data_IF_956301918932
#
_entry.id   IF_956301918932
#
_cell.length_a   1.000
_cell.length_b   1.000
_cell.length_c   1.000
_cell.angle_alpha   90.00
_cell.angle_beta   90.00
_cell.angle_gamma   90.00
#
_symmetry.space_group_name_H-M   'P 1'
#
loop_
_entity.id
_entity.type
_entity.pdbx_description
1 polymer ?
#
# COMPACT_ATOMS: atom_id res chain seq x y z
N UNK A 1 -16.37 -16.21 2.48
CA UNK A 1 -15.96 -16.02 3.68
C UNK A 1 -17.53 -15.61 4.62
N UNK A 2 -17.66 -16.82 5.76
CA UNK A 2 -18.96 -16.08 6.37
C UNK A 2 -18.74 -14.92 6.94
N UNK A 3 -19.70 -13.94 7.31
CA UNK A 3 -20.21 -12.89 7.84
C UNK A 3 -19.24 -12.87 9.07
N UNK A 4 -19.44 -13.89 10.04
CA UNK A 4 -18.89 -13.73 11.03
C UNK A 4 -17.21 -14.20 11.45
N UNK A 5 -16.70 -14.07 10.57
CA UNK A 5 -15.25 -14.70 10.80
C UNK A 5 -14.28 -13.54 10.78
N UNK A 6 -13.82 -13.57 12.40
CA UNK A 6 -13.36 -12.10 12.56
C UNK A 6 -11.84 -11.83 11.51
N UNK A 7 -12.10 -10.30 11.41
CA UNK A 7 -11.41 -9.87 10.45
C UNK A 7 -11.23 -8.83 10.73
N UNK A 8 -9.60 -8.85 10.91
CA UNK A 8 -8.56 -7.14 11.74
C UNK A 8 -7.96 -6.73 10.07
N UNK A 9 -7.83 -5.42 10.45
CA UNK A 9 -7.08 -4.60 9.17
C UNK A 9 -6.14 -4.72 8.97
N UNK A 10 -5.52 -5.10 7.71
CA UNK A 10 -4.40 -5.82 7.38
C UNK A 10 -3.09 -5.17 7.67
N UNK A 11 -2.82 -3.31 7.59
CA UNK A 11 -2.00 -2.64 7.77
C UNK A 11 -1.39 -2.39 9.08
N UNK A 12 -2.85 -2.30 10.34
CA UNK A 12 -2.58 -1.72 10.88
C UNK A 12 -1.98 -3.63 11.96
N UNK A 13 -2.54 -4.35 11.66
CA UNK A 13 -2.91 -5.68 12.28
C UNK A 13 -0.65 -5.97 12.30
N UNK A 14 -0.45 -5.83 10.71
CA UNK A 14 1.08 -5.81 10.70
C UNK A 14 2.12 -4.96 10.81
N UNK A 15 1.40 -3.96 11.54
CA UNK A 15 2.25 -3.10 12.14
C UNK A 15 2.45 -3.52 13.55
N UNK A 16 1.77 -3.85 14.43
CA UNK A 16 1.96 -4.38 15.10
C UNK A 16 2.62 -6.11 15.54
N UNK A 17 2.16 -6.47 14.59
CA UNK A 17 3.18 -7.97 14.60
C UNK A 17 4.13 -7.77 14.37
N UNK A 18 5.04 -6.94 14.18
CA UNK A 18 6.60 -6.39 13.81
C UNK A 18 6.87 -5.74 15.05
N UNK A 19 6.24 -5.23 15.72
CA UNK A 19 5.98 -4.94 17.51
C UNK A 19 6.63 -5.80 18.04
N UNK A 20 6.02 -7.34 17.69
CA UNK A 20 6.04 -8.48 18.87
C UNK A 20 6.73 -9.25 18.53
N UNK A 21 7.40 -9.19 16.78
CA UNK A 21 8.30 -10.37 16.16
C UNK A 21 9.17 -10.01 16.02
N UNK A 22 10.63 -9.73 16.79
CA UNK A 22 11.56 -9.17 15.90
C UNK A 22 12.57 -9.38 14.87
N UNK A 23 12.10 -10.69 14.48
CA UNK A 23 13.24 -11.79 13.50
C UNK A 23 12.39 -12.35 12.09
N UNK A 24 10.71 -12.10 12.33
CA UNK A 24 9.89 -12.47 10.99
C UNK A 24 9.92 -11.72 10.15
N UNK A 25 9.58 -11.98 8.68
CA UNK A 25 9.27 -11.03 7.65
C UNK A 25 7.93 -11.28 7.96
N UNK A 26 6.91 -10.27 7.70
CA UNK A 26 5.62 -10.42 7.33
C UNK A 26 5.37 -9.35 6.02
N UNK A 27 4.01 -9.71 5.20
CA UNK A 27 3.80 -9.10 4.01
C UNK A 27 2.02 -9.08 3.99
N UNK A 28 1.63 -8.18 3.33
CA UNK A 28 0.06 -8.65 3.29
C UNK A 28 -0.12 -9.62 1.91
N UNK A 29 -1.57 -10.13 2.20
CA UNK A 29 -1.85 -11.24 0.91
C UNK A 29 -3.64 -10.42 0.64
N UNK A 30 -3.94 -9.57 -0.25
CA UNK A 30 -3.18 -8.49 0.05
C UNK A 30 -3.78 -6.90 0.55
N UNK A 31 -3.30 -6.02 0.25
CA UNK A 31 -3.47 -4.67 0.14
C UNK A 31 -4.39 -4.37 -0.51
N UNK A 32 -5.43 -4.02 -0.43
CA UNK A 32 -6.36 -3.21 -1.84
C UNK A 32 -6.60 -1.86 -1.89
N UNK A 33 -5.43 -1.48 -3.24
CA UNK A 33 -5.07 -0.08 -3.45
C UNK A 33 -5.83 0.70 -3.57
N UNK A 34 -7.24 0.31 -4.01
CA UNK A 34 -8.81 0.91 -4.37
C UNK A 34 -9.05 2.20 -2.53
N UNK A 35 -8.82 1.01 -1.73
CA UNK A 35 -9.27 1.65 -0.30
C UNK A 35 -8.08 2.83 0.28
N UNK A 36 -6.80 2.84 -0.91
CA UNK A 36 -6.14 3.63 -0.37
C UNK A 36 -5.09 4.74 -1.35
N UNK A 37 -4.65 5.75 -0.81
CA UNK A 37 -3.89 6.98 -1.87
C UNK A 37 -2.81 6.28 -1.83
N UNK A 38 -2.27 6.35 -2.81
CA UNK A 38 -0.88 5.21 -3.51
C UNK A 38 0.11 6.02 -2.61
N UNK A 39 0.58 7.58 -2.58
CA UNK A 39 1.24 7.99 -2.18
C UNK A 39 1.40 8.12 -0.54
N UNK A 40 0.37 8.36 0.32
CA UNK A 40 0.58 7.96 1.78
C UNK A 40 0.82 6.23 2.18
N UNK A 41 0.18 5.28 1.21
CA UNK A 41 0.40 3.94 1.39
C UNK A 41 2.38 4.34 0.72
N UNK A 42 2.68 4.32 -0.04
CA UNK A 42 3.99 4.66 0.05
C UNK A 42 5.01 4.86 1.17
N UNK A 43 4.55 6.50 1.45
CA UNK A 43 5.11 6.50 2.79
C UNK A 43 5.21 5.99 3.59
N UNK A 44 4.07 5.31 4.37
CA UNK A 44 3.48 4.15 5.43
C UNK A 44 4.06 2.98 5.03
N UNK A 45 4.21 2.36 4.30
CA UNK A 45 5.21 1.06 3.43
C UNK A 45 6.70 1.41 3.48
N UNK A 46 7.09 2.56 3.74
CA UNK A 46 8.71 2.55 3.49
C UNK A 46 9.00 3.10 5.05
N UNK A 47 7.81 3.81 6.46
CA UNK A 47 8.33 3.72 7.40
C UNK A 47 8.29 2.79 7.59
N UNK A 48 7.47 2.01 7.66
CA UNK A 48 7.25 0.45 8.33
C UNK A 48 8.74 -0.38 7.91
N UNK A 49 8.79 -0.51 6.75
CA UNK A 49 10.14 -0.87 5.92
C UNK A 49 11.68 -0.19 6.95
N UNK A 50 11.58 1.17 7.50
CA UNK A 50 12.86 1.36 8.28
C UNK A 50 12.83 1.08 10.00
N UNK A 51 11.46 0.78 10.33
CA UNK A 51 11.22 0.25 11.72
C UNK A 51 11.53 -0.90 11.97
N UNK A 52 10.98 -2.01 10.80
CA UNK A 52 11.51 -3.25 11.06
C UNK A 52 12.89 -4.00 10.25
N UNK A 53 13.72 -3.09 9.89
CA UNK A 53 14.73 -3.42 9.37
C UNK A 53 14.65 -4.10 7.95
N UNK A 54 14.04 -4.00 7.05
CA UNK A 54 13.64 -4.30 5.79
C UNK A 54 12.97 -5.32 6.05
N UNK A 55 11.92 -5.96 6.87
CA UNK A 55 11.40 -6.95 7.10
C UNK A 55 9.91 -6.99 6.54
N UNK A 56 9.78 -5.90 6.23
CA UNK A 56 8.34 -5.96 5.47
C UNK A 56 8.40 -6.13 4.01
N UNK A 57 7.45 -7.00 3.73
CA UNK A 57 7.06 -6.73 1.95
C UNK A 57 5.44 -6.41 1.75
N UNK A 58 5.19 -5.22 0.99
CA UNK A 58 3.98 -4.85 0.39
C UNK A 58 3.05 -5.53 -0.60
N UNK A 59 2.75 -6.46 -0.08
CA UNK A 59 1.30 -6.86 -1.20
C UNK A 59 0.22 -6.12 -1.45
N UNK A 60 0.28 -5.80 -2.40
CA UNK A 60 -1.46 -4.78 -2.81
C UNK A 60 -1.95 -5.59 -4.34
N UNK A 61 -3.45 -5.31 -4.32
CA UNK A 61 -3.69 -5.89 -4.92
C UNK A 61 -5.45 -5.31 -5.70
N UNK A 62 -6.16 -5.81 -6.63
CA UNK A 62 -7.27 -4.89 -6.99
C UNK A 62 -8.65 -4.71 -6.12
N UNK A 63 -8.52 -5.64 -5.22
CA UNK A 63 -10.18 -6.09 -4.10
C UNK A 63 -11.06 -6.68 -5.01
N UNK A 64 -11.36 -7.73 -4.22
CA UNK A 64 -12.81 -8.72 -4.92
C UNK A 64 -14.12 -8.87 -4.46
N UNK A 65 -13.80 -8.35 -2.98
CA UNK A 65 -15.18 -8.51 -1.98
C UNK A 65 -16.07 -7.07 -2.56
N UNK A 66 -16.97 -6.99 -3.06
CA UNK A 66 -17.53 -5.87 -3.36
C UNK A 66 -18.92 -5.40 -2.68
N UNK A 67 -19.44 -6.06 -2.07
CA UNK A 67 -19.87 -5.98 -0.75
C UNK A 67 -19.53 -5.24 0.67
N UNK A 68 -18.32 -5.32 1.16
CA UNK A 68 -17.53 -4.88 1.62
C UNK A 68 -17.16 -3.40 1.02
N UNK A 69 -16.78 -2.98 -0.35
CA UNK A 69 -16.60 -2.07 -1.08
C UNK A 69 -17.67 -0.66 -0.90
N UNK A 70 -18.96 -1.59 -0.74
CA UNK A 70 -20.46 -0.34 -1.02
C UNK A 70 -20.48 -0.17 -0.02
N UNK A 71 -20.59 -1.46 1.64
CA UNK A 71 -20.58 -1.16 2.51
C UNK A 71 -19.39 0.14 3.54
N UNK A 72 -18.62 0.16 2.62
CA UNK A 72 -17.47 0.71 3.71
C UNK A 72 -17.89 2.62 2.94
N UNK A 73 -18.83 2.71 1.82
CA UNK A 73 -19.44 3.81 0.98
C UNK A 73 -17.72 3.98 -0.40
N UNK A 74 -17.61 2.64 -0.91
CA UNK A 74 -16.76 2.94 -2.39
C UNK A 74 -17.29 2.40 -3.09
N UNK A 75 -17.28 2.80 -4.43
CA UNK A 75 -17.61 2.48 -5.74
C UNK A 75 -16.67 0.69 -5.79
N UNK A 76 -17.49 0.22 -6.13
CA UNK A 76 -17.18 -1.06 -6.99
C UNK A 76 -16.72 -1.34 -8.27
N UNK A 77 -16.23 -0.36 -9.37
CA UNK A 77 -15.68 -0.05 -10.68
C UNK A 77 -15.24 -1.43 -11.68
N UNK A 78 -15.41 -1.67 -12.88
CA UNK A 78 -15.24 -3.14 -13.41
C UNK A 78 -13.35 -3.38 -12.99
N UNK A 79 -13.38 -4.63 -12.97
CA UNK A 79 -11.72 -4.96 -13.00
C UNK A 79 -10.75 -4.38 -13.98
N UNK A 80 -10.91 -4.00 -15.05
CA UNK A 80 -10.08 -3.27 -16.12
C UNK A 80 -10.19 -2.54 -15.40
N UNK A 81 -10.54 -0.83 -14.46
CA UNK A 81 -10.54 -0.27 -13.97
C UNK A 81 -9.84 -0.09 -13.00
N UNK A 82 -9.97 -1.29 -12.29
CA UNK A 82 -9.17 -1.58 -10.95
C UNK A 82 -7.96 -1.67 -11.42
N UNK A 83 -7.42 -2.95 -12.60
CA UNK A 83 -6.06 -3.24 -12.98
C UNK A 83 -4.96 -1.82 -13.07
N UNK A 84 -6.23 -0.85 -13.89
CA UNK A 84 -5.26 -0.07 -14.46
C UNK A 84 -5.29 0.88 -12.91
N UNK A 85 -6.21 1.27 -12.01
CA UNK A 85 -5.38 1.71 -10.83
C UNK A 85 -4.10 1.57 -9.77
N UNK A 86 -4.23 0.16 -9.83
CA UNK A 86 -3.24 -0.83 -9.42
C UNK A 86 -1.83 -0.28 -10.24
N UNK A 87 -2.05 -0.53 -11.48
CA UNK A 87 -0.77 -0.14 -12.03
C UNK A 87 -0.18 1.63 -11.90
N UNK A 88 -1.01 2.40 -12.08
CA UNK A 88 -0.60 3.56 -11.57
C UNK A 88 -0.41 3.50 -10.05
N UNK A 89 -0.73 2.76 -9.37
CA UNK A 89 -0.71 3.44 -7.63
C UNK A 89 1.23 2.77 -7.20
N UNK A 90 1.38 1.39 -8.41
CA UNK A 90 3.07 1.05 -8.44
C UNK A 90 3.83 1.70 -8.44
N UNK A 91 3.29 2.41 -9.75
CA UNK A 91 4.54 3.13 -10.51
C UNK A 91 4.64 4.66 -9.71
N UNK A 92 3.44 5.18 -8.63
CA UNK A 92 3.70 6.47 -7.41
C UNK A 92 4.89 5.81 -6.86
N UNK A 93 4.08 4.88 -6.26
CA UNK A 93 4.83 3.77 -5.02
C UNK A 93 6.51 3.72 -4.99
N UNK A 94 6.50 3.11 -6.37
CA UNK A 94 8.31 3.07 -6.82
C UNK A 94 9.02 4.32 -7.08
N UNK A 95 8.15 5.24 -7.71
CA UNK A 95 8.94 6.08 -7.69
C UNK A 95 9.39 7.46 -6.42
N UNK A 96 8.00 7.28 -5.49
CA UNK A 96 8.59 7.64 -4.52
C UNK A 96 9.65 7.00 -3.80
N UNK A 97 9.79 5.48 -3.67
CA UNK A 97 10.70 5.14 -3.19
C UNK A 97 12.07 5.40 -3.32
N UNK A 98 12.29 5.71 -4.87
CA UNK A 98 13.55 5.51 -5.79
C UNK A 98 13.52 7.16 -6.18
N UNK A 99 13.10 7.96 -6.28
CA UNK A 99 13.24 9.49 -6.43
C UNK A 99 13.36 10.51 -5.26
N UNK A 100 13.91 11.79 -5.06
CA UNK A 100 13.85 12.59 -3.97
C UNK A 100 12.82 12.95 -3.63
N UNK A 101 12.29 13.94 -5.13
CA UNK A 101 11.27 14.03 -5.68
C UNK A 101 10.66 13.70 -6.28
N UNK A 102 9.25 12.95 -6.67
CA UNK A 102 8.17 12.14 -7.38
C UNK A 102 7.40 12.95 -8.02
N UNK A 103 7.09 13.35 -9.28
CA UNK A 103 5.80 13.25 -9.79
C UNK A 103 5.51 12.32 -10.79
N UNK A 104 4.23 12.15 -10.78
CA UNK A 104 3.19 11.72 -11.47
C UNK A 104 1.88 12.57 -12.36
N UNK A 105 1.56 11.85 -13.24
CA UNK A 105 0.61 12.56 -13.71
C UNK A 105 -0.98 11.69 -14.68
N UNK A 106 -1.16 10.45 -14.08
CA UNK A 106 -2.08 9.45 -14.46
C UNK A 106 -3.31 9.89 -14.82
N UNK A 107 -4.20 8.80 -15.25
CA UNK A 107 -5.64 8.73 -15.70
C UNK A 107 -6.26 8.67 -14.46
N UNK A 108 -5.50 8.04 -13.03
CA UNK A 108 -6.62 7.59 -12.27
C UNK A 108 -5.69 8.55 -10.39
N UNK A 109 -4.47 8.59 -11.20
CA UNK A 109 -3.29 9.41 -10.12
C UNK A 109 -2.65 10.41 -10.23
N UNK A 110 -3.02 11.36 -9.31
CA UNK A 110 -1.65 12.66 -9.69
C UNK A 110 -0.54 13.06 -8.48
N UNK A 111 0.37 12.96 -8.55
CA UNK A 111 1.28 13.62 -8.04
C UNK A 111 2.35 14.71 -8.23
N UNK A 112 3.05 15.61 -7.15
CA UNK A 112 3.53 16.69 -8.10
C UNK A 112 4.45 17.25 -6.46
N UNK A 113 5.83 16.71 -7.09
CA UNK A 113 7.18 17.25 -6.35
C UNK A 113 6.61 16.49 -4.99
N UNK A 114 6.48 15.07 -4.69
CA UNK A 114 6.31 14.64 -3.62
C UNK A 114 7.48 14.15 -2.95
N UNK A 115 7.68 13.97 -1.55
CA UNK A 115 8.49 14.09 -0.85
C UNK A 115 8.31 12.97 0.14
N UNK A 116 9.45 12.07 0.28
CA UNK A 116 9.33 10.60 1.13
C UNK A 116 10.32 11.03 2.32
N UNK A 117 10.54 11.64 3.18
CA UNK A 117 11.53 11.68 4.22
C UNK A 117 11.36 11.21 5.14
N UNK A 118 12.21 9.97 6.00
CA UNK A 118 13.54 9.67 5.84
C UNK A 118 13.37 9.20 3.88
N UNK A 119 14.55 10.27 3.46
CA UNK A 119 15.02 9.47 1.90
C UNK A 119 15.43 8.18 1.86
N UNK A 120 14.40 6.78 1.59
CA UNK A 120 14.88 5.54 1.27
C UNK A 120 16.49 5.75 -0.01
N UNK A 121 16.86 6.97 -0.22
CA UNK A 121 17.99 6.82 -1.03
C UNK A 121 19.73 6.17 0.13
N UNK A 122 19.29 5.91 1.67
CA UNK A 122 19.93 5.55 2.25
C UNK A 122 20.30 4.15 1.87
N UNK A 123 18.87 3.39 1.03
CA UNK A 123 19.34 2.34 0.89
C UNK A 123 19.51 1.50 -0.87
N UNK A 124 20.97 1.34 -0.98
CA UNK A 124 20.81 0.85 -2.55
C UNK A 124 21.06 -0.61 -1.78
N UNK A 125 21.03 -1.47 -2.78
CA UNK A 125 20.76 -3.48 -2.66
C UNK A 125 22.64 -3.28 -2.50
#
# INVERSE_FOLDING_TARGET
MPETTPTIEGFTAISYLFGVFKELKFGNIVLCILYRNPAPLAKMSATLQLLTGRRFILGIGIGWKEDEFLAYGYEFPPAKFRIRRLEEGVQIIRRMWTETRATFRGRYYRIEEAMLPPSQSLYRP
#
